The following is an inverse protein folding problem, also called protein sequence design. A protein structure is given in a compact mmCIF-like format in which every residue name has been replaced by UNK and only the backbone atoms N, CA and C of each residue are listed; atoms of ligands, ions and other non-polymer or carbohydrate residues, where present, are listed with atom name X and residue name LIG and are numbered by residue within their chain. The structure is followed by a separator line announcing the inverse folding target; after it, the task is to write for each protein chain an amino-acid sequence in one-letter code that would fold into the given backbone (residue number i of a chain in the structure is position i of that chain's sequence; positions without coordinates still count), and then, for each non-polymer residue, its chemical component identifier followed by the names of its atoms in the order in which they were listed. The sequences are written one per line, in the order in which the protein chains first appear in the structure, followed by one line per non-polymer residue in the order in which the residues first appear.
data_IF_879441314792
#
_entry.id   IF_879441314792
#
_cell.length_a   1.000
_cell.length_b   1.000
_cell.length_c   1.000
_cell.angle_alpha   90.00
_cell.angle_beta   90.00
_cell.angle_gamma   90.00
#
_symmetry.space_group_name_H-M   'P 1'
#
loop_
_entity.id
_entity.type
_entity.pdbx_description
1 polymer ?
#
# COMPACT_ATOMS: atom_id res chain seq x y z
N UNK A 1 3.96 -13.59 4.67
CA UNK A 1 4.11 -12.61 5.58
C UNK A 1 3.45 -11.04 5.33
N UNK A 2 2.56 -10.82 5.95
CA UNK A 2 1.70 -9.65 5.52
C UNK A 2 3.12 -8.31 5.26
N UNK A 3 2.30 -7.54 3.99
CA UNK A 3 3.09 -6.12 3.86
C UNK A 3 3.69 -5.30 4.73
N UNK A 4 2.54 -4.81 5.67
CA UNK A 4 3.31 -4.12 7.09
C UNK A 4 3.97 -4.89 7.68
N UNK A 5 4.54 -6.36 7.92
CA UNK A 5 5.73 -6.54 8.97
C UNK A 5 7.38 -6.46 8.24
N UNK A 6 7.04 -6.61 7.39
CA UNK A 6 8.43 -6.85 6.54
C UNK A 6 9.05 -4.89 6.57
N UNK A 7 8.17 -4.30 5.75
CA UNK A 7 8.38 -2.82 6.05
C UNK A 7 8.83 -2.67 7.36
N UNK A 8 8.28 -2.35 8.16
CA UNK A 8 9.01 -2.18 9.99
C UNK A 8 9.96 -2.91 10.47
N UNK A 9 10.31 -4.03 10.39
CA UNK A 9 11.59 -4.57 10.71
C UNK A 9 12.55 -3.75 9.91
N UNK A 10 12.33 -3.76 8.43
CA UNK A 10 13.39 -2.73 7.41
C UNK A 10 13.85 -1.38 8.34
N UNK A 11 12.63 -0.85 8.43
CA UNK A 11 12.99 0.94 8.94
C UNK A 11 13.21 0.77 10.11
N UNK A 12 12.76 -0.23 11.25
CA UNK A 12 13.93 -0.17 12.85
C UNK A 12 15.54 -0.79 12.38
N UNK A 13 15.73 -1.96 11.67
CA UNK A 13 16.93 -2.00 11.03
C UNK A 13 17.94 -0.79 10.89
N UNK A 14 17.41 -0.13 9.82
CA UNK A 14 18.21 0.69 8.83
C UNK A 14 16.81 1.83 8.59
N UNK A 15 17.12 2.64 9.94
CA UNK A 15 15.83 3.92 9.74
C UNK A 15 16.45 4.76 8.61
N UNK A 16 17.47 4.87 8.04
CA UNK A 16 18.06 5.64 6.85
C UNK A 16 17.56 5.62 5.44
N UNK A 17 16.81 4.21 5.70
CA UNK A 17 15.68 3.95 4.04
C UNK A 17 14.44 4.75 4.11
N UNK A 18 14.07 5.35 5.10
CA UNK A 18 13.20 6.71 5.05
C UNK A 18 12.93 7.65 5.26
N UNK A 19 12.69 8.07 4.49
CA UNK A 19 12.29 9.79 4.25
C UNK A 19 10.94 10.40 4.18
N UNK A 20 10.84 11.33 4.82
CA UNK A 20 9.31 11.87 4.14
C UNK A 20 9.51 12.59 3.59
N UNK A 21 8.41 12.34 2.74
CA UNK A 21 8.26 13.51 1.73
C UNK A 21 7.97 14.90 1.95
N UNK A 22 8.68 15.39 1.22
CA UNK A 22 8.55 17.40 1.41
C UNK A 22 7.39 17.57 0.35
N UNK A 23 5.61 17.90 0.42
CA UNK A 23 5.04 18.22 -0.38
C UNK A 23 4.61 19.60 -0.22
N UNK A 24 5.14 20.66 -1.49
CA UNK A 24 4.69 21.61 -1.61
C UNK A 24 3.63 22.10 -2.06
N UNK A 25 2.84 23.00 -1.22
CA UNK A 25 1.52 23.90 -1.58
C UNK A 25 1.84 24.94 -2.18
N UNK A 26 0.60 25.57 -2.71
CA UNK A 26 0.41 26.79 -3.49
C UNK A 26 0.17 27.60 -2.65
N UNK A 27 0.14 28.90 -2.74
CA UNK A 27 -0.30 29.49 -1.63
C UNK A 27 -1.94 30.12 -1.38
N UNK A 28 -2.53 30.40 -0.22
CA UNK A 28 -3.63 30.42 -0.28
C UNK A 28 -4.23 31.69 -0.69
N UNK A 29 -4.74 31.67 -1.84
CA UNK A 29 -5.14 32.77 -2.75
C UNK A 29 -6.84 33.46 -2.64
N UNK A 30 -7.53 32.46 -1.35
CA UNK A 30 -9.03 33.00 -1.14
C UNK A 30 -9.59 32.84 0.17
N UNK A 31 -10.61 33.71 1.09
CA UNK A 31 -11.06 32.90 2.49
C UNK A 31 -11.56 31.92 2.47
N UNK A 32 -11.45 30.61 1.54
CA UNK A 32 -12.01 29.36 1.36
C UNK A 32 -11.15 28.63 0.90
N UNK A 33 -9.56 28.84 1.27
CA UNK A 33 -8.44 28.28 1.83
C UNK A 33 -7.92 27.72 0.65
N UNK A 34 -8.36 28.22 -0.87
CA UNK A 34 -8.13 28.01 -2.40
C UNK A 34 -6.41 27.79 -2.32
N UNK A 35 -5.80 26.83 -2.97
CA UNK A 35 -4.44 27.59 -3.59
C UNK A 35 -3.86 27.73 -4.61
N UNK A 36 -2.85 28.75 -5.01
CA UNK A 36 -2.92 28.32 -6.43
C UNK A 36 -1.94 27.85 -6.73
N UNK A 37 -1.55 27.30 -7.94
CA UNK A 37 -1.47 25.77 -8.25
C UNK A 37 0.37 25.99 -8.36
N UNK A 38 1.26 24.96 -8.07
CA UNK A 38 2.58 24.98 -7.72
C UNK A 38 3.29 24.48 -9.12
N UNK A 39 4.21 25.81 -9.62
CA UNK A 39 4.61 24.91 -10.32
C UNK A 39 5.78 23.62 -10.31
N UNK A 40 5.36 23.02 -10.64
CA UNK A 40 6.00 21.64 -11.11
C UNK A 40 7.14 21.53 -12.20
N UNK A 41 7.51 23.05 -12.94
CA UNK A 41 8.92 22.74 -13.29
C UNK A 41 9.88 23.04 -12.83
N UNK A 42 9.78 23.51 -11.65
CA UNK A 42 10.88 24.06 -10.50
C UNK A 42 11.52 22.39 -9.71
N UNK A 43 12.90 22.70 -9.50
CA UNK A 43 13.40 21.36 -8.69
C UNK A 43 12.66 20.92 -7.81
N UNK A 44 12.86 19.47 -7.53
CA UNK A 44 11.70 18.82 -6.74
C UNK A 44 12.48 19.19 -5.09
N UNK A 45 11.23 19.57 -4.13
CA UNK A 45 11.80 20.12 -2.70
C UNK A 45 12.03 18.93 -1.88
N UNK A 46 11.80 17.65 -2.56
CA UNK A 46 12.72 16.38 -1.69
C UNK A 46 14.03 16.30 -2.04
N UNK A 47 14.76 17.50 -2.69
CA UNK A 47 16.79 17.66 -2.67
C UNK A 47 16.85 16.14 -3.49
N UNK A 48 16.09 15.41 -4.11
CA UNK A 48 16.40 14.39 -5.08
C UNK A 48 15.21 14.49 -6.80
N UNK A 49 15.91 14.71 -7.93
CA UNK A 49 15.15 14.34 -9.20
C UNK A 49 14.42 13.19 -9.32
N UNK A 50 13.80 13.08 -10.08
CA UNK A 50 13.59 11.46 -10.58
C UNK A 50 13.29 11.80 -12.15
N UNK A 51 13.51 10.39 -12.66
CA UNK A 51 13.50 10.72 -14.40
C UNK A 51 12.44 9.95 -14.46
N UNK A 52 11.89 8.85 -13.91
CA UNK A 52 11.01 8.00 -14.01
C UNK A 52 10.01 7.55 -13.01
N UNK A 53 9.02 7.95 -13.20
CA UNK A 53 8.01 7.62 -12.19
C UNK A 53 6.86 6.35 -12.57
N UNK A 54 6.74 5.03 -11.53
CA UNK A 54 5.51 4.06 -11.99
C UNK A 54 4.93 4.00 -11.10
N UNK A 55 3.42 3.51 -11.51
CA UNK A 55 2.09 3.75 -10.68
C UNK A 55 2.01 2.60 -11.00
N UNK A 56 1.45 1.55 -9.53
CA UNK A 56 0.84 0.61 -9.52
C UNK A 56 -1.19 1.31 -9.37
N UNK A 57 -1.43 1.33 -10.46
CA UNK A 57 -3.22 1.99 -10.51
C UNK A 57 -3.83 1.20 -9.68
N UNK A 58 -3.75 -0.04 -8.96
CA UNK A 58 -4.41 -0.91 -8.51
C UNK A 58 -4.41 -0.63 -7.05
N UNK A 59 -3.25 -0.17 -6.34
CA UNK A 59 -2.52 0.25 -5.51
C UNK A 59 -3.47 1.89 -4.79
N UNK A 60 -3.60 2.71 -5.91
CA UNK A 60 -4.62 3.94 -6.25
C UNK A 60 -5.94 3.56 -6.31
N UNK A 61 -6.64 2.77 -6.73
CA UNK A 61 -7.88 2.27 -7.53
C UNK A 61 -8.79 2.07 -6.52
N UNK A 62 -7.90 1.46 -5.04
CA UNK A 62 -8.47 0.67 -3.84
C UNK A 62 -9.25 1.74 -3.19
N UNK A 63 -7.66 2.42 -2.61
CA UNK A 63 -7.92 3.10 -1.85
C UNK A 63 -9.02 5.11 -2.05
N UNK A 64 -9.48 4.67 -3.52
CA UNK A 64 -10.07 5.93 -4.15
C UNK A 64 -11.76 5.42 -3.67
N UNK A 65 -11.71 4.46 -4.34
CA UNK A 65 -13.12 3.73 -4.01
C UNK A 65 -13.69 3.02 -2.88
N UNK A 66 -12.96 2.74 -1.85
CA UNK A 66 -12.99 2.47 -0.69
C UNK A 66 -12.43 3.35 0.56
N UNK A 67 -12.06 4.60 0.68
CA UNK A 67 -11.26 5.37 1.63
C UNK A 67 -11.71 5.12 2.93
N UNK A 68 -10.97 5.11 3.87
CA UNK A 68 -10.73 4.73 5.20
C UNK A 68 -11.09 5.54 6.07
N UNK A 69 -10.84 6.68 5.84
CA UNK A 69 -10.76 8.47 6.37
C UNK A 69 -12.02 9.77 5.52
N UNK A 70 -12.50 9.13 4.65
CA UNK A 70 -13.63 9.49 3.67
C UNK A 70 -15.07 8.86 3.43
N UNK A 71 -16.47 9.73 3.55
CA UNK A 71 -17.11 8.54 2.58
C UNK A 71 -16.48 8.55 1.53
N UNK A 72 -17.21 6.91 0.73
CA UNK A 72 -16.96 6.56 -0.30
C UNK A 72 -17.83 7.56 -1.07
N UNK A 73 -16.76 7.23 -2.45
CA UNK A 73 -17.56 8.07 -3.55
C UNK A 73 -18.90 7.63 -4.06
N UNK A 74 -19.98 8.26 -4.62
CA UNK A 74 -21.26 8.20 -5.00
C UNK A 74 -21.83 7.57 -6.13
N UNK A 75 -20.67 7.72 -7.14
CA UNK A 75 -20.54 7.27 -8.41
C UNK A 75 -19.28 6.92 -9.13
N UNK A 76 -19.29 6.45 -10.12
CA UNK A 76 -17.78 6.35 -10.66
C UNK A 76 -17.37 7.55 -11.52
N UNK A 77 -18.03 8.43 -11.48
CA UNK A 77 -17.47 9.57 -11.86
C UNK A 77 -16.40 10.40 -11.15
N UNK A 78 -16.97 10.44 -9.70
CA UNK A 78 -16.26 10.91 -8.67
C UNK A 78 -15.40 9.99 -7.95
N UNK A 79 -15.26 8.55 -7.81
CA UNK A 79 -13.90 7.68 -8.03
C UNK A 79 -13.02 8.37 -9.24
N UNK A 80 -13.52 8.70 -10.42
CA UNK A 80 -12.42 8.83 -11.72
C UNK A 80 -11.74 10.25 -11.02
N UNK A 81 -12.22 11.23 -10.04
CA UNK A 81 -12.27 12.38 -10.47
C UNK A 81 -10.89 11.80 -8.86
N UNK A 82 -11.43 11.58 -8.35
CA UNK A 82 -10.20 11.02 -6.84
C UNK A 82 -9.09 10.23 -7.01
N UNK A 83 -9.32 9.55 -8.28
CA UNK A 83 -8.15 8.56 -9.03
C UNK A 83 -6.97 9.54 -9.58
N UNK A 84 -7.83 10.55 -10.58
CA UNK A 84 -7.19 11.98 -11.12
C UNK A 84 -6.30 12.77 -10.05
N UNK A 85 -7.02 13.16 -8.83
CA UNK A 85 -6.71 14.03 -7.56
C UNK A 85 -5.31 13.25 -7.67
N UNK A 86 -5.76 12.08 -6.75
CA UNK A 86 -4.47 10.91 -6.17
C UNK A 86 -2.87 11.04 -7.24
N UNK A 87 -3.32 10.83 -8.48
CA UNK A 87 -2.10 10.79 -9.32
C UNK A 87 -1.88 12.23 -9.69
N UNK A 88 -2.23 13.35 -9.53
CA UNK A 88 -1.65 14.63 -9.76
C UNK A 88 -1.24 14.95 -8.33
N UNK A 89 -1.11 14.36 -7.00
CA UNK A 89 -0.60 14.89 -6.22
C UNK A 89 0.41 13.83 -5.86
N UNK A 90 0.76 12.84 -6.46
CA UNK A 90 2.05 11.48 -6.56
C UNK A 90 2.80 12.22 -7.90
N UNK A 91 2.16 13.21 -8.97
CA UNK A 91 3.00 13.82 -9.65
C UNK A 91 3.93 14.79 -9.51
N UNK A 92 2.77 15.83 -8.18
CA UNK A 92 3.14 16.87 -8.00
C UNK A 92 4.66 16.55 -7.11
N UNK A 93 4.44 15.75 -6.39
CA UNK A 93 5.48 15.22 -4.76
C UNK A 93 6.80 14.91 -5.95
N UNK A 94 6.71 14.19 -7.32
CA UNK A 94 7.56 13.67 -7.64
C UNK A 94 8.44 14.02 -8.72
N UNK A 95 7.54 14.59 -9.55
CA UNK A 95 7.95 15.32 -10.75
C UNK A 95 8.84 14.76 -11.39
N UNK A 96 8.28 13.47 -12.36
CA UNK A 96 9.29 12.68 -12.67
C UNK A 96 9.90 13.71 -14.38
N UNK A 97 11.09 13.57 -14.78
CA UNK A 97 11.65 14.59 -15.99
C UNK A 97 11.31 14.07 -17.03
N UNK A 98 11.35 12.05 -17.31
CA UNK A 98 11.38 11.59 -18.61
C UNK A 98 10.19 10.89 -18.64
N UNK A 99 9.89 9.81 -17.75
CA UNK A 99 9.03 8.71 -17.74
C UNK A 99 7.32 8.88 -17.15
N UNK A 100 6.63 8.56 -17.57
CA UNK A 100 5.37 8.46 -15.95
C UNK A 100 5.15 6.79 -16.54
N UNK A 101 4.92 6.20 -16.10
CA UNK A 101 4.40 4.90 -16.20
C UNK A 101 3.14 3.95 -15.64
N UNK A 102 1.99 4.33 -16.09
CA UNK A 102 0.88 3.41 -15.17
C UNK A 102 0.60 2.16 -15.17
N UNK A 103 0.66 1.30 -14.67
CA UNK A 103 0.52 0.25 -15.01
C UNK A 103 -1.26 -0.60 -13.90
N UNK A 104 -2.04 -1.07 -15.06
CA UNK A 104 -3.25 -1.53 -14.34
C UNK A 104 -2.68 -2.88 -14.29
N UNK A 105 -3.47 -4.06 -13.46
CA UNK A 105 -3.45 -4.86 -13.36
C UNK A 105 -4.13 -5.81 -14.45
N UNK A 106 -3.84 -6.55 -15.06
CA UNK A 106 -4.21 -7.38 -16.34
C UNK A 106 -4.80 -9.17 -15.63
N UNK A 107 -4.79 -9.50 -17.02
CA UNK A 107 -4.56 -11.14 -16.46
C UNK A 107 -3.65 -11.79 -15.67
N UNK A 108 -3.56 -11.83 -14.68
CA UNK A 108 -2.22 -12.65 -13.63
C UNK A 108 -2.07 -13.95 -13.83
N UNK A 109 -1.05 -14.77 -12.96
CA UNK A 109 -0.41 -15.83 -13.36
C UNK A 109 -1.80 -17.13 -12.54
N UNK A 110 -1.88 -18.17 -12.47
CA UNK A 110 -2.59 -19.06 -12.20
C UNK A 110 -2.13 -19.05 -10.27
N UNK A 111 -1.04 -19.09 -9.89
CA UNK A 111 -0.90 -18.71 -8.75
C UNK A 111 -1.18 -17.54 -7.99
N UNK A 112 -1.23 -16.77 -8.58
CA UNK A 112 -1.91 -15.23 -8.35
C UNK A 112 -3.43 -15.19 -7.96
N UNK A 113 -4.12 -15.97 -9.39
CA UNK A 113 -5.39 -16.16 -9.51
C UNK A 113 -5.81 -16.94 -8.02
N UNK A 114 -5.55 -17.58 -7.80
CA UNK A 114 -5.50 -18.75 -6.30
C UNK A 114 -5.65 -17.63 -5.46
N UNK A 115 -5.06 -16.86 -4.76
CA UNK A 115 -4.63 -15.59 -3.94
C UNK A 115 -5.56 -15.07 -4.37
N UNK A 116 -5.93 -13.96 -5.29
CA UNK A 116 -6.81 -13.30 -5.49
C UNK A 116 -8.26 -14.27 -4.87
N UNK A 117 -8.49 -15.72 -5.67
CA UNK A 117 -10.06 -15.99 -5.62
C UNK A 117 -10.18 -15.83 -4.22
N UNK A 118 -8.87 -16.28 -3.25
CA UNK A 118 -9.38 -16.97 -2.00
C UNK A 118 -9.26 -15.29 -1.15
N UNK A 119 -8.85 -14.04 -1.49
CA UNK A 119 -9.11 -12.98 -1.26
C UNK A 119 -10.32 -12.90 -1.28
N UNK A 120 -10.98 -12.36 -2.30
CA UNK A 120 -12.60 -12.58 -2.90
C UNK A 120 -13.35 -12.78 -2.47
N UNK A 121 -13.70 -14.50 -2.30
CA UNK A 121 -14.56 -15.06 -1.42
C UNK A 121 -14.38 -15.11 0.06
N UNK A 122 -13.39 -14.11 0.36
CA UNK A 122 -13.06 -13.89 2.11
C UNK A 122 -14.34 -12.70 2.08
N UNK A 123 -13.82 -11.24 1.62
CA UNK A 123 -14.45 -10.35 1.73
C UNK A 123 -15.83 -10.44 1.11
N UNK A 124 -16.67 -11.29 0.31
CA UNK A 124 -17.46 -11.37 -0.22
C UNK A 124 -18.23 -11.94 1.50
N UNK A 125 -17.72 -12.57 2.22
CA UNK A 125 -18.27 -13.33 3.35
C UNK A 125 -18.06 -12.38 4.39
N UNK A 126 -17.11 -11.10 4.50
CA UNK A 126 -16.83 -10.75 5.27
C UNK A 126 -17.73 -9.56 5.30
N UNK A 127 -18.07 -8.84 4.27
CA UNK A 127 -19.58 -7.82 3.88
C UNK A 127 -20.42 -8.93 4.14
N UNK A 128 -21.26 -10.18 3.88
CA UNK A 128 -22.34 -10.48 4.02
C UNK A 128 -22.66 -10.79 6.15
N UNK A 129 -21.18 -11.51 6.99
CA UNK A 129 -21.14 -11.42 8.19
C UNK A 129 -21.23 -10.19 8.59
N UNK A 130 -21.30 -8.98 8.25
CA UNK A 130 -20.99 -7.51 8.90
C UNK A 130 -22.75 -7.07 8.37
N UNK A 131 -23.10 -7.18 7.32
CA UNK A 131 -24.58 -7.14 7.17
C UNK A 131 -25.24 -7.62 8.25
N UNK A 132 -25.70 -8.93 8.18
CA UNK A 132 -26.07 -9.34 9.37
C UNK A 132 -26.03 -9.04 10.98
N UNK A 133 -24.99 -8.68 11.15
CA UNK A 133 -24.39 -8.00 12.51
C UNK A 133 -25.04 -6.64 11.95
N UNK A 134 -24.90 -6.04 11.84
CA UNK A 134 -25.68 -4.64 11.64
C UNK A 134 -27.05 -4.81 11.69
N UNK A 135 -27.90 -5.64 11.10
CA UNK A 135 -29.40 -5.79 10.86
C UNK A 135 -29.71 -6.56 12.66
N UNK A 136 -28.77 -7.75 12.90
CA UNK A 136 -29.15 -8.14 14.50
C UNK A 136 -28.76 -6.80 15.49
N UNK A 137 -27.92 -5.87 15.59
CA UNK A 137 -27.67 -5.61 16.27
C UNK A 137 -28.52 -4.17 16.11
N UNK A 138 -28.77 -3.35 15.23
CA UNK A 138 -30.23 -2.79 14.85
C UNK A 138 -31.02 -3.18 15.50
N UNK A 139 -31.71 -4.41 15.32
CA UNK A 139 -32.97 -4.85 15.91
C UNK A 139 -32.90 -5.17 17.84
N UNK A 140 -31.36 -5.33 18.15
CA UNK A 140 -31.42 -5.48 19.98
C UNK A 140 -31.39 -3.80 19.95
N UNK A 141 -31.00 -3.27 19.33
CA UNK A 141 -30.95 -1.30 20.25
C UNK A 141 -32.73 -0.82 20.16
N UNK A 142 -33.09 -1.41 18.91
CA UNK A 142 -34.89 -0.81 18.37
C UNK A 142 -35.42 -1.52 19.85
N UNK A 143 -35.11 -2.71 20.12
CA UNK A 143 -35.73 -3.64 21.14
C UNK A 143 -35.51 -3.08 22.53
N UNK A 144 -34.41 -2.41 22.80
CA UNK A 144 -33.79 -1.43 23.53
C UNK A 144 -34.60 0.89 24.02
N UNK A 145 -35.76 0.60 22.92
CA UNK A 145 -35.90 2.08 22.52
C UNK A 145 -34.97 2.49 22.28
N UNK A 146 -34.04 2.52 21.26
CA UNK A 146 -33.04 3.29 20.87
C UNK A 146 -33.22 4.21 19.69
N UNK A 147 -33.37 5.35 19.95
CA UNK A 147 -33.49 5.93 17.89
C UNK A 147 -32.27 5.59 17.53
N UNK A 148 -32.29 5.00 16.29
CA UNK A 148 -31.58 4.74 15.30
C UNK A 148 -31.38 5.18 13.80
N UNK A 149 -30.32 6.42 12.97
CA UNK A 149 -30.46 7.06 11.89
C UNK A 149 -31.32 5.42 11.07
N UNK A 150 -31.79 6.08 10.06
CA UNK A 150 -32.57 5.38 9.08
C UNK A 150 -31.22 4.18 8.08
N UNK A 151 -32.13 2.95 7.61
CA UNK A 151 -30.73 1.85 7.12
C UNK A 151 -30.28 3.37 6.00
N UNK A 152 -28.83 2.71 5.73
CA UNK A 152 -28.43 3.87 4.74
C UNK A 152 -29.47 2.50 3.46
N UNK A 153 -29.92 3.79 2.64
CA UNK A 153 -30.54 3.37 1.60
C UNK A 153 -29.62 2.31 1.17
N UNK A 154 -30.41 1.79 -0.02
CA UNK A 154 -29.40 1.00 -1.30
C UNK A 154 -29.02 2.20 -2.26
N UNK A 155 -27.85 2.91 -1.12
CA UNK A 155 -26.76 3.28 -2.34
C UNK A 155 -25.87 2.56 -2.99
N UNK A 156 -25.65 2.55 -4.35
CA UNK A 156 -24.99 1.81 -5.20
C UNK A 156 -23.82 1.24 -4.28
N UNK A 157 -23.66 0.07 -3.86
CA UNK A 157 -22.77 -0.70 -3.20
C UNK A 157 -21.45 -0.63 -4.01
N UNK A 158 -20.40 -0.15 -4.20
CA UNK A 158 -19.26 -0.62 -5.21
C UNK A 158 -19.02 -1.33 -5.15
N UNK A 159 -19.21 -2.62 -5.79
CA UNK A 159 -18.34 -3.75 -5.50
C UNK A 159 -17.67 -3.91 -6.59
N UNK A 160 -16.02 -4.23 -4.86
CA UNK A 160 -14.30 -3.85 -5.38
C UNK A 160 -14.08 -4.86 -6.32
N UNK A 161 -15.01 -6.25 -5.87
CA UNK A 161 -14.56 -7.11 -7.11
C UNK A 161 -14.79 -6.86 -8.80
N UNK A 162 -15.14 -5.54 -9.47
CA UNK A 162 -15.06 -5.26 -10.60
C UNK A 162 -13.92 -4.55 -10.64
N UNK A 163 -13.19 -4.36 -9.82
CA UNK A 163 -11.53 -4.00 -9.94
C UNK A 163 -10.94 -5.27 -10.51
N UNK A 164 -11.10 -6.14 -11.72
CA UNK A 164 -10.69 -6.73 -12.31
C UNK A 164 -10.61 -6.90 -13.63
N UNK A 165 -9.98 -7.18 -14.82
CA UNK A 165 -9.19 -7.32 -16.47
C UNK A 165 -10.84 -8.08 -16.67
N UNK A 166 -11.29 -7.03 -18.06
CA UNK A 166 -12.51 -7.66 -18.65
C UNK A 166 -13.99 -7.07 -17.77
N UNK A 167 -14.30 -6.18 -17.16
CA UNK A 167 -15.44 -6.30 -16.26
C UNK A 167 -15.55 -4.85 -17.33
N UNK A 168 -16.71 -4.15 -17.26
CA UNK A 168 -17.20 -2.56 -17.96
C UNK A 168 -16.15 -1.75 -17.30
N UNK A 169 -16.57 -1.24 -15.99
CA UNK A 169 -15.42 -0.61 -15.53
C UNK A 169 -14.33 -0.38 -15.12
N UNK A 170 -13.15 -1.47 -16.00
CA UNK A 170 -12.02 -1.31 -16.27
C UNK A 170 -12.00 -1.00 -17.27
N UNK A 171 -12.76 -1.06 -18.37
CA UNK A 171 -12.95 -0.60 -20.06
C UNK A 171 -13.48 0.87 -19.60
N UNK A 172 -14.00 1.35 -19.34
CA UNK A 172 -14.29 2.74 -18.77
C UNK A 172 -13.15 3.62 -18.09
N UNK A 173 -12.41 3.06 -16.81
CA UNK A 173 -11.51 3.25 -16.52
C UNK A 173 -10.24 3.47 -17.22
N UNK A 174 -10.16 2.67 -18.47
CA UNK A 174 -8.86 3.23 -19.11
C UNK A 174 -9.15 4.22 -20.13
N UNK A 175 -10.24 4.35 -20.36
CA UNK A 175 -10.70 5.35 -21.00
C UNK A 175 -10.56 6.37 -20.72
N UNK A 176 -11.08 6.92 -19.52
CA UNK A 176 -10.98 7.65 -18.49
C UNK A 176 -9.44 8.41 -18.33
N UNK A 177 -8.43 7.25 -18.22
CA UNK A 177 -6.95 7.20 -17.87
C UNK A 177 -6.21 8.52 -19.21
N UNK A 178 -6.98 7.64 -20.04
CA UNK A 178 -6.55 8.39 -21.51
C UNK A 178 -6.72 9.76 -21.94
N UNK A 179 -7.91 9.74 -21.31
CA UNK A 179 -8.27 11.15 -21.12
C UNK A 179 -7.41 12.23 -20.45
N UNK A 180 -7.34 11.58 -19.37
CA UNK A 180 -6.83 12.41 -18.30
C UNK A 180 -5.29 12.25 -18.54
N UNK A 181 -4.34 11.61 -19.18
CA UNK A 181 -3.46 11.37 -19.99
C UNK A 181 -3.20 13.09 -21.11
N UNK A 182 -4.48 12.61 -22.09
CA UNK A 182 -4.17 13.72 -22.97
C UNK A 182 -4.47 15.05 -22.43
N UNK A 183 -5.67 15.00 -21.62
CA UNK A 183 -5.65 16.93 -20.76
C UNK A 183 -4.60 17.12 -20.48
N UNK A 184 -3.84 16.27 -18.97
CA UNK A 184 -2.63 16.87 -18.84
C UNK A 184 -1.74 17.38 -19.61
N UNK A 185 -0.84 15.91 -20.94
CA UNK A 185 -0.02 16.62 -21.91
C UNK A 185 -0.36 18.19 -22.30
N UNK A 186 -1.43 18.52 -22.63
CA UNK A 186 -1.64 19.80 -23.56
C UNK A 186 -2.01 20.82 -22.41
N UNK A 187 -2.75 20.69 -21.35
CA UNK A 187 -2.40 21.91 -20.11
C UNK A 187 -1.36 21.89 -19.13
N UNK A 188 -0.50 21.02 -19.11
CA UNK A 188 0.62 20.90 -17.43
C UNK A 188 1.78 21.35 -18.41
N UNK A 189 2.46 22.37 -18.19
CA UNK A 189 3.99 22.88 -18.58
C UNK A 189 4.71 21.77 -18.20
N UNK A 190 4.80 20.77 -17.01
CA UNK A 190 5.59 19.70 -16.54
C UNK A 190 5.36 18.42 -16.88
N UNK A 191 4.40 18.36 -18.05
CA UNK A 191 4.37 16.87 -18.99
C UNK A 191 4.60 17.22 -20.33
N UNK A 192 5.15 18.45 -20.66
CA UNK A 192 5.36 18.44 -22.05
C UNK A 192 6.74 17.89 -23.28
N UNK A 193 7.38 17.69 -21.52
CA UNK A 193 8.61 16.45 -22.36
C UNK A 193 8.68 15.31 -22.07
N UNK A 194 7.75 14.81 -21.22
CA UNK A 194 7.51 13.52 -20.63
C UNK A 194 6.94 12.49 -21.56
N UNK A 195 7.36 11.44 -21.78
CA UNK A 195 6.37 9.87 -22.42
C UNK A 195 5.62 9.70 -21.28
N UNK A 196 4.75 9.28 -21.78
CA UNK A 196 3.51 8.49 -20.88
C UNK A 196 3.46 7.06 -21.53
N UNK A 197 3.32 6.54 -20.69
CA UNK A 197 2.98 4.91 -20.76
C UNK A 197 1.60 4.23 -20.24
N UNK A 198 0.68 3.96 -20.79
CA UNK A 198 -0.76 3.70 -20.15
C UNK A 198 -0.78 1.67 -20.24
N UNK A 199 0.10 1.41 -19.47
CA UNK A 199 -0.13 -0.10 -19.35
C UNK A 199 -2.11 -0.84 -18.83
N UNK A 200 -2.94 -0.37 -19.72
CA UNK A 200 -4.35 -1.03 -19.03
C UNK A 200 -4.37 -2.82 -18.88
N UNK A 201 -5.50 -3.29 -18.23
CA UNK A 201 -5.49 -4.40 -17.99
C UNK A 201 -5.61 -4.91 -19.07
N UNK A 202 -5.94 -4.81 -20.55
CA UNK A 202 -6.11 -6.17 -21.77
C UNK A 202 -4.54 -6.40 -22.00
N UNK A 203 -3.59 -5.42 -21.34
CA UNK A 203 -1.99 -6.00 -20.97
C UNK A 203 -1.91 -6.86 -20.14
N UNK A 204 -1.62 -8.22 -20.24
CA UNK A 204 -1.46 -9.66 -19.86
C UNK A 204 -0.58 -8.87 -18.67
N UNK A 205 -0.80 -9.77 -17.25
CA UNK A 205 0.35 -9.68 -16.17
C UNK A 205 0.02 -8.26 -14.74
N UNK A 206 0.53 -8.84 -13.74
CA UNK A 206 0.32 -7.92 -12.71
C UNK A 206 0.57 -6.89 -12.69
N UNK A 207 0.16 -5.37 -12.62
CA UNK A 207 1.05 -3.87 -12.51
C UNK A 207 2.40 -4.00 -12.33
N UNK A 208 2.60 -4.33 -10.53
CA UNK A 208 4.43 -4.69 -10.48
C UNK A 208 4.81 -5.27 -11.25
N UNK A 209 4.53 -6.29 -11.97
CA UNK A 209 5.61 -7.15 -12.78
C UNK A 209 5.40 -6.62 -13.67
N UNK A 210 4.71 -6.04 -14.49
CA UNK A 210 5.18 -5.04 -15.99
C UNK A 210 5.89 -4.05 -15.71
N UNK A 211 5.36 -3.63 -14.64
CA UNK A 211 6.81 -2.63 -14.18
C UNK A 211 8.35 -2.91 -14.12
N UNK A 212 8.09 -4.05 -13.36
CA UNK A 212 9.50 -4.47 -13.39
C UNK A 212 10.05 -5.37 -14.58
N UNK A 213 9.39 -5.69 -15.63
CA UNK A 213 9.53 -6.20 -16.73
C UNK A 213 10.02 -5.19 -18.02
N UNK A 214 9.28 -3.96 -17.62
CA UNK A 214 9.62 -3.14 -18.46
C UNK A 214 11.38 -2.58 -17.62
N UNK A 215 11.23 -2.52 -16.93
CA UNK A 215 12.62 -1.80 -15.74
C UNK A 215 13.83 -2.40 -16.71
N UNK A 216 13.85 -4.04 -16.51
CA UNK A 216 14.56 -5.13 -16.55
C UNK A 216 15.09 -5.37 -18.64
N UNK A 217 13.85 -4.90 -19.19
CA UNK A 217 14.48 -4.32 -21.16
C UNK A 217 14.77 -3.77 -20.97
N UNK A 218 14.64 -2.09 -20.66
CA UNK A 218 14.93 -0.71 -20.66
C UNK A 218 16.71 -1.03 -20.43
N UNK A 219 17.29 -1.77 -19.30
CA UNK A 219 18.36 -1.43 -18.52
C UNK A 219 19.34 -2.80 -19.98
N UNK A 220 18.75 -3.84 -20.37
CA UNK A 220 19.19 -4.91 -21.65
C UNK A 220 19.64 -4.04 -22.59
N UNK A 221 18.62 -2.50 -22.64
CA UNK A 221 19.10 -1.73 -24.35
C UNK A 221 20.74 -1.05 -23.78
N UNK A 222 21.31 -1.06 -25.42
CA UNK A 222 22.77 -0.15 -25.09
C UNK A 222 22.41 0.82 -24.71
N UNK A 223 21.39 1.84 -25.15
CA UNK A 223 21.04 3.23 -25.16
C UNK A 223 20.45 3.20 -23.30
N UNK A 224 20.69 2.89 -22.47
CA UNK A 224 19.69 2.98 -21.22
C UNK A 224 21.11 3.55 -20.44
N UNK A 225 20.36 3.93 -19.94
CA UNK A 225 21.24 5.16 -18.76
C UNK A 225 21.36 4.43 -17.77
N UNK A 226 22.55 4.22 -16.51
CA UNK A 226 22.48 3.53 -15.72
C UNK A 226 22.57 4.41 -14.32
N UNK A 227 22.70 5.53 -14.63
CA UNK A 227 22.43 6.39 -13.69
C UNK A 227 21.02 6.81 -13.29
N UNK A 228 19.74 6.39 -13.95
CA UNK A 228 18.52 6.84 -14.07
C UNK A 228 17.48 6.63 -13.04
N UNK A 229 16.86 7.27 -12.34
CA UNK A 229 16.60 7.60 -11.34
C UNK A 229 15.08 7.02 -11.12
N UNK A 230 14.71 5.94 -10.66
CA UNK A 230 13.40 5.56 -10.37
C UNK A 230 12.64 6.01 -9.07
N UNK A 231 11.43 5.57 -9.33
CA UNK A 231 10.26 6.29 -8.21
C UNK A 231 9.09 5.08 -8.69
N UNK A 232 8.99 4.22 -7.89
CA UNK A 232 7.81 3.21 -7.71
C UNK A 232 6.65 3.27 -6.44
N UNK A 233 5.64 3.81 -7.17
CA UNK A 233 4.78 4.24 -6.31
C UNK A 233 3.60 2.62 -5.77
N UNK A 234 3.71 2.49 -4.85
CA UNK A 234 2.80 1.28 -3.84
C UNK A 234 3.19 0.90 -2.83
N UNK A 235 2.17 0.34 -2.17
CA UNK A 235 2.27 -0.14 -0.45
C UNK A 235 3.10 -1.57 -0.36
N UNK A 236 2.54 -2.23 -1.87
CA UNK A 236 3.11 -3.50 -1.40
C UNK A 236 4.78 -3.84 -0.86
N UNK A 237 4.78 -5.01 0.09
CA UNK A 237 6.09 -5.21 0.44
C UNK A 237 6.98 -5.85 -0.75
N UNK A 238 6.24 -6.71 -1.16
CA UNK A 238 6.84 -7.39 -2.60
C UNK A 238 7.84 -5.65 -3.33
N UNK A 239 7.36 -4.93 -3.72
CA UNK A 239 8.09 -3.99 -4.25
C UNK A 239 9.55 -3.40 -3.87
N UNK A 240 9.71 -4.02 -2.35
CA UNK A 240 11.16 -3.20 -1.79
C UNK A 240 11.84 -4.55 -2.40
N UNK A 241 11.45 -6.14 -2.38
CA UNK A 241 12.63 -7.23 -3.30
C UNK A 241 12.67 -6.98 -4.58
N UNK A 242 11.43 -6.93 -5.44
CA UNK A 242 11.28 -6.76 -6.50
C UNK A 242 12.40 -5.09 -7.05
N UNK A 243 11.98 -3.96 -6.28
CA UNK A 243 13.03 -2.73 -6.79
C UNK A 243 14.74 -3.44 -6.82
N UNK A 244 15.08 -4.17 -5.24
CA UNK A 244 16.24 -4.90 -5.18
C UNK A 244 17.05 -5.90 -6.55
N UNK A 245 15.61 -6.26 -6.73
CA UNK A 245 15.73 -7.33 -8.03
C UNK A 245 15.94 -6.80 -9.44
N UNK A 246 15.88 -4.91 -9.51
CA UNK A 246 15.94 -4.50 -10.84
C UNK A 246 17.63 -4.66 -10.85
N UNK A 247 18.46 -4.42 -9.86
CA UNK A 247 20.00 -3.88 -9.90
C UNK A 247 20.07 -2.83 -9.82
N UNK A 248 18.83 -1.50 -10.31
CA UNK A 248 19.36 -0.33 -10.98
C UNK A 248 19.53 0.48 -9.31
N UNK A 249 20.81 1.28 -9.58
CA UNK A 249 21.28 1.80 -8.15
C UNK A 249 20.30 2.67 -7.53
N UNK A 250 19.72 3.52 -8.46
CA UNK A 250 18.87 5.05 -8.02
C UNK A 250 17.38 4.22 -8.34
N UNK A 251 17.00 3.54 -6.72
CA UNK A 251 15.72 3.47 -6.91
C UNK A 251 14.68 3.61 -6.22
N UNK A 252 13.93 4.22 -6.14
CA UNK A 252 13.46 4.70 -4.77
C UNK A 252 11.87 4.23 -4.53
N UNK A 253 11.34 3.77 -3.72
CA UNK A 253 9.89 3.38 -3.31
C UNK A 253 8.84 4.47 -2.72
N UNK A 254 7.95 4.91 -3.50
CA UNK A 254 6.62 6.16 -2.37
C UNK A 254 5.53 5.36 -1.87
N UNK A 255 5.21 5.50 -0.47
CA UNK A 255 4.18 4.89 -0.13
C UNK A 255 3.32 5.46 1.09
N UNK A 256 2.44 5.31 1.55
CA UNK A 256 1.71 6.02 2.51
C UNK A 256 2.02 5.32 3.54
N UNK A 257 2.34 5.57 5.03
CA UNK A 257 3.19 4.73 6.63
C UNK A 257 1.96 4.04 6.85
N UNK A 258 2.84 3.27 7.41
CA UNK A 258 2.17 1.73 8.18
C UNK A 258 2.66 0.64 9.11
N UNK A 259 2.41 1.09 10.23
CA UNK A 259 3.14 0.03 11.27
C UNK A 259 2.70 -1.45 11.62
N UNK A 260 3.61 -2.22 11.85
CA UNK A 260 3.39 -3.64 11.68
C UNK A 260 4.99 -4.87 12.28
N UNK A 261 4.52 -4.93 13.47
CA UNK A 261 5.70 -6.24 14.48
C UNK A 261 6.51 -6.96 14.10
N UNK A 262 7.80 -7.75 14.56
CA UNK A 262 9.16 -8.45 13.66
C UNK A 262 9.01 -9.74 14.35
N UNK A 263 10.26 -10.11 13.52
CA UNK A 263 11.25 -11.04 13.93
C UNK A 263 11.56 -12.30 13.21
N UNK A 264 11.45 -12.96 12.24
CA UNK A 264 11.98 -14.07 11.43
C UNK A 264 12.88 -14.00 10.43
N UNK A 265 12.94 -12.40 10.20
CA UNK A 265 14.18 -12.71 8.71
C UNK A 265 15.67 -12.51 9.71
N UNK A 266 15.94 -12.05 10.43
CA UNK A 266 17.53 -12.17 11.25
C UNK A 266 17.57 -13.52 11.19
N UNK A 267 16.93 -14.30 11.55
CA UNK A 267 17.34 -15.78 11.69
C UNK A 267 17.79 -16.36 9.99
N UNK A 268 16.80 -16.39 9.41
CA UNK A 268 17.27 -16.38 8.50
C UNK A 268 18.48 -15.96 7.65
N UNK A 269 18.58 -14.56 8.47
CA UNK A 269 19.83 -14.10 6.87
C UNK A 269 21.06 -14.68 8.00
N UNK A 270 21.03 -14.99 9.34
CA UNK A 270 22.38 -15.92 10.36
C UNK A 270 22.83 -17.20 9.62
N UNK A 271 21.51 -17.97 9.49
CA UNK A 271 21.56 -19.07 8.50
C UNK A 271 22.27 -19.27 6.99
N UNK A 272 21.36 -18.39 6.26
CA UNK A 272 22.12 -18.04 5.10
C UNK A 272 24.08 -18.11 5.39
N UNK A 273 24.04 -16.77 5.80
CA UNK A 273 25.91 -16.87 5.96
C UNK A 273 26.18 -17.49 6.51
N UNK A 274 26.15 -18.42 7.33
CA UNK A 274 26.94 -19.89 7.89
C UNK A 274 26.69 -20.48 6.23
N UNK A 275 25.64 -20.70 5.63
CA UNK A 275 25.71 -21.75 4.73
C UNK A 275 26.49 -21.34 3.08
N UNK A 276 26.70 -19.90 3.05
CA UNK A 276 27.49 -19.31 2.30
C UNK A 276 28.89 -19.63 2.35
N UNK A 277 29.32 -19.55 3.99
CA UNK A 277 30.70 -20.16 4.05
C UNK A 277 30.81 -21.59 3.95
N UNK A 278 29.92 -22.40 4.71
CA UNK A 278 30.00 -23.94 4.52
C UNK A 278 29.97 -24.27 2.64
N UNK A 279 29.24 -23.67 2.14
CA UNK A 279 29.22 -24.47 0.76
C UNK A 279 29.42 -23.52 -0.41
N UNK A 280 30.60 -22.48 -0.09
CA UNK A 280 31.80 -22.10 -1.01
C UNK A 280 30.60 -21.18 -2.05
N UNK A 281 29.75 -20.45 -1.88
CA UNK A 281 29.22 -19.89 -3.43
C UNK A 281 27.77 -19.47 -2.63
N UNK A 282 27.18 -18.63 -3.70
CA UNK A 282 25.55 -18.09 -3.75
C UNK A 282 24.64 -19.22 -3.24
N UNK A 283 23.37 -18.62 -2.78
CA UNK A 283 21.80 -19.35 -2.80
C UNK A 283 21.49 -19.46 -3.89
N UNK A 284 22.10 -18.18 -4.88
CA UNK A 284 21.18 -18.05 -5.88
C UNK A 284 22.12 -17.74 -6.91
N UNK A 285 21.67 -17.98 -8.22
CA UNK A 285 22.39 -16.95 -9.40
C UNK A 285 21.93 -16.81 -10.71
N UNK A 286 21.18 -15.23 -10.75
CA UNK A 286 20.51 -14.66 -11.74
C UNK A 286 18.78 -15.28 -11.89
N UNK A 287 18.15 -15.69 -10.97
CA UNK A 287 17.49 -16.38 -10.82
C UNK A 287 16.97 -17.73 -10.54
N UNK A 288 18.10 -18.40 -10.63
CA UNK A 288 18.46 -19.97 -10.53
C UNK A 288 18.86 -20.29 -9.01
N UNK A 289 17.86 -21.32 -8.50
CA UNK A 289 18.54 -21.57 -6.74
C UNK A 289 19.39 -22.90 -7.03
N UNK A 290 20.27 -22.95 -6.30
CA UNK A 290 20.99 -24.05 -5.58
C UNK A 290 20.34 -24.75 -4.45
N UNK A 291 19.81 -25.39 -5.02
CA UNK A 291 18.17 -26.48 -4.11
C UNK A 291 19.75 -27.01 -2.89
N UNK A 292 20.84 -27.71 -3.22
CA UNK A 292 21.68 -28.37 -2.21
C UNK A 292 21.72 -27.22 -1.21
N UNK A 293 22.16 -25.47 -1.75
CA UNK A 293 22.58 -25.11 -0.57
C UNK A 293 21.40 -24.63 0.09
N UNK A 294 19.89 -24.74 -0.76
CA UNK A 294 18.31 -24.60 0.02
C UNK A 294 18.03 -25.64 1.42
N UNK A 295 18.37 -26.79 1.21
CA UNK A 295 18.85 -27.90 1.52
C UNK A 295 19.09 -27.88 3.41
N UNK A 296 20.31 -27.29 2.78
CA UNK A 296 21.09 -27.09 4.31
C UNK A 296 20.23 -26.25 4.94
N UNK A 297 19.85 -24.62 4.32
CA UNK A 297 19.32 -23.91 5.10
C UNK A 297 18.31 -24.25 5.96
N UNK A 298 17.20 -25.42 5.30
CA UNK A 298 16.39 -26.29 5.55
C UNK A 298 15.96 -26.71 6.62
N UNK A 299 17.33 -27.86 6.61
CA UNK A 299 18.08 -28.36 7.46
C UNK A 299 18.17 -28.14 8.94
N UNK A 300 18.84 -26.74 8.97
CA UNK A 300 19.17 -26.19 9.65
C UNK A 300 18.23 -25.25 10.50
N UNK A 301 16.98 -24.72 9.84
CA UNK A 301 16.21 -23.83 10.50
C UNK A 301 14.93 -25.47 11.23
N UNK A 302 15.26 -26.35 11.00
CA UNK A 302 14.36 -27.76 11.12
C UNK A 302 14.62 -28.02 12.74
N UNK A 303 16.06 -27.82 13.01
CA UNK A 303 16.80 -28.07 14.51
C UNK A 303 16.25 -27.06 15.18
N UNK A 304 15.85 -25.81 14.52
CA UNK A 304 15.14 -24.95 15.99
C UNK A 304 13.97 -24.68 15.53
N UNK A 305 12.66 -25.08 14.83
CA UNK A 305 11.77 -24.70 14.82
C UNK A 305 11.23 -25.76 16.32
N UNK A 306 10.95 -26.60 16.98
CA UNK A 306 10.51 -27.09 18.17
C UNK A 306 10.77 -26.03 18.96
N UNK A 307 12.03 -25.26 19.18
CA UNK A 307 12.00 -24.33 20.31
C UNK A 307 11.25 -22.71 19.61
N UNK A 308 11.42 -22.72 18.63
CA UNK A 308 10.57 -21.56 17.91
C UNK A 308 8.80 -21.66 18.32
N UNK A 309 8.44 -22.85 18.26
CA UNK A 309 6.73 -23.28 18.47
C UNK A 309 6.72 -22.97 19.91
N UNK A 310 7.77 -23.72 20.76
CA UNK A 310 7.38 -23.22 22.33
C UNK A 310 7.42 -21.89 22.29
N UNK A 311 8.34 -21.40 22.43
CA UNK A 311 9.04 -20.00 22.50
C UNK A 311 7.73 -19.07 21.94
N UNK A 312 7.15 -19.00 21.29
CA UNK A 312 5.63 -18.66 20.17
C UNK A 312 4.96 -19.23 21.16
N UNK A 313 4.25 -20.01 21.57
CA UNK A 313 3.45 -20.73 22.81
C UNK A 313 3.44 -19.66 24.24
N UNK A 314 4.68 -19.65 24.33
CA UNK A 314 4.68 -19.00 26.29
C UNK A 314 4.61 -17.69 25.56
N UNK A 315 4.77 -16.92 24.70
CA UNK A 315 4.60 -15.86 24.22
C UNK A 315 3.40 -15.14 24.04
N UNK A 316 2.30 -16.26 23.41
CA UNK A 316 1.23 -16.07 22.82
C UNK A 316 -0.25 -15.71 24.42
N UNK A 317 0.48 -17.28 25.12
CA UNK A 317 0.39 -17.28 26.83
C UNK A 317 0.24 -15.98 27.62
N UNK A 318 1.63 -15.65 27.64
CA UNK A 318 1.87 -13.98 28.34
C UNK A 318 0.94 -12.82 28.04
N UNK A 319 1.09 -13.11 26.82
CA UNK A 319 0.16 -11.94 26.02
C UNK A 319 -1.16 -12.08 26.31
N UNK A 320 -1.91 -13.36 26.17
CA UNK A 320 -3.62 -13.51 26.89
C UNK A 320 -3.59 -13.13 28.50
N UNK A 321 -2.96 -13.53 28.89
CA UNK A 321 -2.96 -12.98 30.31
C UNK A 321 -2.38 -11.55 30.45
N UNK A 322 -1.70 -10.80 30.27
CA UNK A 322 -1.70 -9.48 30.06
C UNK A 322 -2.80 -8.78 29.96
N UNK A 323 -3.46 -9.26 28.60
CA UNK A 323 -4.36 -8.59 28.29
C UNK A 323 -5.53 -8.76 28.74
N UNK A 324 -5.86 -9.94 29.64
CA UNK A 324 -6.86 -10.43 30.49
C UNK A 324 -7.01 -9.71 32.02
N UNK A 325 -5.91 -9.49 32.35
CA UNK A 325 -5.12 -8.91 33.51
C UNK A 325 -5.87 -6.83 33.42
N UNK A 326 -5.31 -6.58 32.01
CA UNK A 326 -5.81 -5.13 32.06
C UNK A 326 -7.30 -4.85 31.61
N UNK A 327 -8.20 -5.98 31.14
CA UNK A 327 -9.65 -6.03 31.26
C UNK A 327 -10.16 -6.19 32.70
N UNK A 328 -9.53 -7.04 33.58
CA UNK A 328 -9.98 -6.90 34.56
C UNK A 328 -9.51 -5.80 35.43
N UNK A 329 -8.82 -5.39 35.48
CA UNK A 329 -8.31 -3.94 35.91
C UNK A 329 -9.27 -2.63 35.83
N UNK A 330 -9.63 -2.76 34.55
CA UNK A 330 -10.74 -1.86 33.29
C UNK A 330 -12.09 -2.58 33.95
N UNK A 331 -12.45 -3.15 34.82
CA UNK A 331 -13.94 -3.58 35.62
C UNK A 331 -13.65 -2.91 37.01
N UNK A 332 -12.44 -2.55 37.64
CA UNK A 332 -13.31 -2.68 39.13
C UNK A 332 -12.91 -1.50 39.38
N UNK A 333 -13.21 -0.18 38.72
CA UNK A 333 -13.47 1.08 39.39
C UNK A 333 -14.87 1.08 39.91
N UNK A 334 -15.33 1.10 40.76
CA UNK A 334 -16.59 1.07 41.53
C UNK A 334 -16.65 2.99 41.10
N UNK A 335 -17.55 3.76 40.75
CA UNK A 335 -17.05 5.06 40.27
C UNK A 335 -17.30 5.81 42.00
N UNK A 336 -16.21 6.45 42.58
CA UNK A 336 -16.64 7.38 43.45
C UNK A 336 -17.06 8.63 43.10
N UNK A 337 -18.26 8.88 43.87
CA UNK A 337 -18.88 9.91 43.82
C UNK A 337 -17.97 11.18 44.48
N UNK A 338 -17.84 11.99 43.53
CA UNK A 338 -17.19 13.31 44.06
C UNK A 338 -18.14 14.41 43.61
N UNK A 339 -18.89 15.21 44.23
CA UNK A 339 -19.12 15.87 44.23
C UNK A 339 -18.80 17.12 43.20
N UNK A 340 -19.53 18.11 42.45
CA UNK A 340 -19.39 18.72 40.96
C UNK A 340 -18.65 20.26 41.99
N UNK A 341 -17.14 20.55 41.34
CA UNK A 341 -17.13 21.80 42.53
C UNK A 341 -17.25 22.81 41.94
N UNK A 342 -18.17 23.87 42.23
CA UNK A 342 -18.39 24.86 41.19
C UNK A 342 -16.98 25.80 40.64
N UNK A 343 -17.12 26.07 39.35
CA UNK A 343 -16.51 27.47 39.69
C UNK A 343 -17.23 28.38 39.36
N UNK A 344 -16.48 29.46 40.70
CA UNK A 344 -16.55 30.66 40.99
C UNK A 344 -15.77 32.16 39.74
N UNK A 345 -17.27 31.98 39.12
CA UNK A 345 -16.54 33.45 38.17
C UNK A 345 -16.47 34.68 39.37
N UNK A 346 -16.08 35.57 39.00
CA UNK A 346 -15.64 36.66 39.69
C UNK A 346 -14.38 37.53 38.60
N UNK A 347 -15.07 38.95 37.89
CA UNK A 347 -14.79 39.50 37.37
C UNK A 347 -14.04 40.70 38.26
N UNK A 348 -13.20 41.89 37.54
CA UNK A 348 -12.41 41.48 36.57
C UNK A 348 -11.00 41.42 36.62
#
# INVERSE_FOLDING_TARGET
MGVPAFFRWLSQKYPSIVQHCVEKHGQIINDDGDRAPVDLTEPNPNGEEFDNLYLDMNGIIHPCTHPENKPAPKNEAEMFVAIFEYMDRLFALIRPRRLLYMAIDGVAPRAKMNQQRSRRFRAAKESHDKQLTIERLRAELLAKGASLPPPKGASEHFDSNCITPGTPFMDRLAIALRYYVYERLNSNPAWKNLQVILSDSNAPGEGEHKIMDFIRRQRQSPTHDPNTRHCLCGADADLIMLGLATHEPHFTIIREDLEIREGAIDRLIELYKSTVTDADGWLTDSGHVHLDRVQTILTELGKVEDEIFKSRRESELSFRDRKKRQNERGYGRPGNGGRPQRASWTPP
#
